data_IF_423734047681
#
_entry.id   IF_423734047681
#
_cell.length_a   1.000
_cell.length_b   1.000
_cell.length_c   1.000
_cell.angle_alpha   90.00
_cell.angle_beta   90.00
_cell.angle_gamma   90.00
#
_symmetry.space_group_name_H-M   'P 1'
#
loop_
_entity.id
_entity.type
_entity.pdbx_description
1 polymer ?
#
# COMPACT_ATOMS: atom_id res chain seq x y z
N UNK A 1 13.62 -5.15 49.15
CA UNK A 1 15.01 -6.42 49.40
C UNK A 1 14.37 -7.61 48.97
N UNK A 2 15.17 -8.32 47.68
CA UNK A 2 16.38 -8.01 46.63
C UNK A 2 15.67 -8.56 45.31
N UNK A 3 15.98 -8.60 44.15
CA UNK A 3 17.24 -8.31 43.41
C UNK A 3 17.25 -8.10 41.71
N UNK A 4 17.49 -7.38 41.22
CA UNK A 4 17.40 -7.24 39.90
C UNK A 4 18.73 -8.14 39.30
N UNK A 5 18.25 -9.09 37.99
CA UNK A 5 19.43 -9.40 36.64
C UNK A 5 18.58 -8.68 35.63
N UNK A 6 19.25 -8.09 35.12
CA UNK A 6 19.68 -7.99 33.17
C UNK A 6 21.21 -8.17 32.63
N UNK A 7 20.52 -8.41 31.89
CA UNK A 7 22.10 -8.83 30.57
C UNK A 7 22.35 -10.12 30.29
N UNK A 8 22.84 -10.59 29.09
CA UNK A 8 23.56 -10.43 28.37
C UNK A 8 23.03 -10.99 26.85
N UNK A 9 23.64 -10.66 25.71
CA UNK A 9 23.47 -10.92 24.69
C UNK A 9 24.67 -11.83 24.12
N UNK A 10 24.42 -12.61 23.08
CA UNK A 10 25.80 -12.87 22.55
C UNK A 10 25.70 -14.29 21.66
N UNK A 11 26.16 -14.14 20.40
CA UNK A 11 26.17 -15.46 19.43
C UNK A 11 25.79 -15.51 18.25
N UNK A 12 26.91 -14.41 17.60
CA UNK A 12 27.04 -14.86 16.55
C UNK A 12 28.19 -16.24 15.90
N UNK A 13 27.56 -17.07 15.00
CA UNK A 13 28.44 -18.25 14.33
C UNK A 13 28.47 -18.08 12.69
N UNK A 14 29.51 -17.39 13.10
CA UNK A 14 30.40 -17.25 11.01
C UNK A 14 31.85 -18.67 11.36
N UNK A 15 31.25 -19.35 9.94
CA UNK A 15 32.60 -20.49 9.27
C UNK A 15 31.98 -20.86 8.00
N UNK A 16 31.46 -20.16 6.94
CA UNK A 16 33.34 -20.21 6.02
C UNK A 16 33.11 -22.20 5.39
N UNK A 17 33.49 -21.82 4.13
CA UNK A 17 33.51 -22.48 3.47
C UNK A 17 34.33 -21.75 2.05
N UNK A 18 35.11 -21.93 1.87
CA UNK A 18 35.81 -21.08 0.93
C UNK A 18 36.59 -22.14 -0.48
N UNK A 19 36.39 -21.39 -1.63
CA UNK A 19 37.54 -21.95 -2.77
C UNK A 19 37.04 -22.22 -4.08
N UNK A 20 37.00 -21.64 -5.55
CA UNK A 20 36.75 -21.66 -6.66
C UNK A 20 38.06 -22.97 -6.95
N UNK A 21 38.57 -21.89 -8.21
CA UNK A 21 38.09 -21.25 -9.60
C UNK A 21 37.91 -22.12 -10.77
N UNK A 22 37.55 -21.43 -11.57
CA UNK A 22 37.93 -21.67 -13.21
C UNK A 22 37.08 -21.27 -14.45
N UNK A 23 37.28 -20.52 -15.34
CA UNK A 23 36.79 -20.07 -16.61
C UNK A 23 36.92 -18.76 -17.29
N UNK A 24 37.91 -18.45 -17.85
CA UNK A 24 38.12 -16.74 -18.66
C UNK A 24 37.51 -17.16 -20.42
N UNK A 25 37.09 -15.68 -20.70
CA UNK A 25 36.61 -15.49 -21.76
C UNK A 25 36.73 -13.59 -21.95
N UNK A 26 38.31 -13.48 -22.81
CA UNK A 26 38.68 -12.04 -22.81
C UNK A 26 37.60 -11.76 -23.97
N UNK A 27 37.47 -9.92 -23.82
CA UNK A 27 37.30 -9.17 -24.69
C UNK A 27 37.78 -7.98 -24.35
N UNK A 28 38.64 -7.47 -25.42
CA UNK A 28 39.57 -6.62 -24.76
C UNK A 28 39.18 -5.17 -24.93
N UNK A 29 39.52 -3.79 -24.26
CA UNK A 29 40.12 -2.69 -23.54
C UNK A 29 40.29 -1.58 -25.27
N UNK A 30 39.37 -0.85 -25.32
CA UNK A 30 40.38 0.31 -26.31
C UNK A 30 39.66 1.43 -25.34
N UNK A 31 40.69 1.96 -24.46
CA UNK A 31 41.00 3.57 -23.62
C UNK A 31 40.94 4.22 -24.62
N UNK A 32 39.96 5.71 -24.68
CA UNK A 32 40.07 7.07 -25.11
C UNK A 32 39.80 8.35 -23.60
N UNK A 33 40.86 8.89 -23.46
CA UNK A 33 40.46 9.83 -22.21
C UNK A 33 39.87 11.01 -22.97
N UNK A 34 39.21 11.96 -21.58
CA UNK A 34 38.73 12.98 -21.60
C UNK A 34 38.76 13.98 -22.95
N UNK A 35 38.48 15.23 -22.51
CA UNK A 35 38.10 16.19 -21.88
C UNK A 35 36.56 16.91 -21.15
N UNK A 36 36.54 17.69 -20.23
CA UNK A 36 34.81 18.02 -20.35
C UNK A 36 34.69 18.96 -21.14
N UNK A 37 33.12 18.98 -21.06
CA UNK A 37 32.54 19.76 -21.96
C UNK A 37 30.88 19.91 -21.56
N UNK A 38 30.85 21.05 -20.62
CA UNK A 38 29.22 21.46 -20.65
C UNK A 38 29.12 22.35 -21.58
N UNK A 39 27.58 21.60 -22.23
CA UNK A 39 27.13 22.31 -23.23
C UNK A 39 25.71 21.74 -22.86
N UNK A 40 24.91 23.35 -22.60
CA UNK A 40 23.14 23.31 -22.23
C UNK A 40 23.11 23.56 -23.81
N UNK A 41 22.61 23.44 -24.36
CA UNK A 41 21.92 23.62 -25.37
C UNK A 41 20.19 23.86 -25.39
N UNK A 42 19.58 25.18 -25.94
CA UNK A 42 18.46 25.33 -25.38
C UNK A 42 17.34 24.40 -27.03
N UNK A 43 16.40 23.79 -26.26
CA UNK A 43 15.63 23.05 -27.42
C UNK A 43 14.60 23.82 -26.91
N UNK A 44 13.89 24.43 -27.66
CA UNK A 44 12.71 25.43 -28.39
C UNK A 44 11.35 24.85 -28.08
N UNK A 45 10.75 25.62 -27.16
CA UNK A 45 9.25 25.31 -27.03
C UNK A 45 8.26 24.41 -27.49
N UNK A 46 8.14 23.54 -27.31
CA UNK A 46 6.85 22.43 -27.65
C UNK A 46 5.64 23.41 -26.94
N UNK A 47 4.88 23.49 -27.97
CA UNK A 47 3.55 23.83 -27.10
C UNK A 47 2.55 22.55 -26.77
N UNK A 48 1.85 22.80 -25.37
CA UNK A 48 1.05 22.30 -25.34
C UNK A 48 -0.24 22.20 -25.90
N UNK A 49 -0.34 21.31 -26.78
CA UNK A 49 -1.40 20.70 -27.54
C UNK A 49 -2.64 20.37 -26.69
N UNK A 50 -3.73 21.09 -27.13
CA UNK A 50 -5.05 21.08 -26.37
C UNK A 50 -5.67 19.77 -26.71
N UNK A 51 -6.36 19.83 -25.24
CA UNK A 51 -7.16 18.38 -25.24
C UNK A 51 -8.43 18.18 -25.92
N UNK A 52 -8.82 17.04 -26.37
CA UNK A 52 -10.02 16.35 -27.00
C UNK A 52 -10.85 16.13 -26.26
N UNK A 53 -11.95 16.81 -26.09
CA UNK A 53 -12.78 16.71 -25.01
C UNK A 53 -13.87 15.18 -25.53
N UNK A 54 -14.21 14.82 -24.26
CA UNK A 54 -15.19 13.94 -23.78
C UNK A 54 -15.20 12.80 -24.90
N UNK A 55 -14.61 12.03 -24.59
CA UNK A 55 -15.47 10.34 -25.18
C UNK A 55 -16.80 9.92 -24.77
N UNK A 56 -17.53 10.19 -24.16
CA UNK A 56 -18.81 9.82 -24.05
C UNK A 56 -19.26 8.33 -24.99
N UNK A 57 -18.00 7.32 -24.49
CA UNK A 57 -18.86 6.44 -25.10
C UNK A 57 -20.17 5.93 -24.65
N UNK A 58 -21.39 5.96 -25.65
CA UNK A 58 -22.23 5.42 -24.95
C UNK A 58 -22.16 4.16 -24.06
N UNK A 59 -23.04 4.22 -22.98
CA UNK A 59 -22.75 2.71 -22.28
C UNK A 59 -23.41 1.68 -23.11
N UNK A 60 -22.77 0.75 -23.45
CA UNK A 60 -22.88 -0.70 -23.90
C UNK A 60 -22.66 -1.44 -22.87
N UNK A 61 -24.12 -1.30 -22.03
CA UNK A 61 -24.85 -2.42 -21.11
C UNK A 61 -24.56 -4.09 -21.55
N UNK A 62 -23.35 -4.52 -21.57
CA UNK A 62 -23.40 -5.89 -21.46
C UNK A 62 -24.06 -6.61 -20.69
N UNK A 63 -25.41 -7.06 -20.76
CA UNK A 63 -26.07 -7.53 -19.67
C UNK A 63 -25.09 -8.22 -18.69
N UNK A 64 -25.82 -7.77 -17.49
CA UNK A 64 -24.52 -8.95 -16.58
C UNK A 64 -24.22 -10.34 -16.88
N UNK A 65 -23.44 -11.28 -16.92
CA UNK A 65 -23.05 -12.82 -17.15
C UNK A 65 -24.01 -13.29 -15.91
N UNK A 66 -25.19 -14.20 -15.65
CA UNK A 66 -25.41 -14.54 -14.44
C UNK A 66 -24.41 -15.25 -13.52
N UNK A 67 -23.50 -15.26 -13.47
CA UNK A 67 -22.10 -15.48 -12.95
C UNK A 67 -21.56 -15.10 -11.89
N UNK A 68 -21.93 -13.37 -12.32
CA UNK A 68 -20.82 -12.24 -11.21
C UNK A 68 -22.31 -11.60 -10.16
N UNK A 69 -23.07 -12.58 -9.86
CA UNK A 69 -24.60 -12.09 -9.24
C UNK A 69 -24.32 -12.22 -7.81
N UNK A 70 -23.91 -13.65 -7.35
CA UNK A 70 -23.83 -14.75 -6.65
C UNK A 70 -23.22 -15.25 -5.64
N UNK A 71 -22.38 -14.23 -5.35
CA UNK A 71 -21.31 -14.38 -4.37
C UNK A 71 -21.24 -13.16 -3.25
N UNK A 72 -22.54 -13.46 -2.61
CA UNK A 72 -22.48 -13.21 -0.77
C UNK A 72 -22.54 -11.44 -0.97
N UNK A 73 -22.72 -10.48 -1.54
CA UNK A 73 -23.65 -9.32 -1.71
C UNK A 73 -24.33 -8.79 -1.21
N UNK A 74 -25.45 -9.72 -1.71
CA UNK A 74 -27.04 -9.74 -0.68
C UNK A 74 -27.53 -9.70 0.35
N UNK A 75 -26.24 -10.25 1.01
CA UNK A 75 -26.36 -10.87 2.25
C UNK A 75 -26.61 -9.48 3.54
N UNK A 76 -25.47 -8.55 3.08
CA UNK A 76 -24.95 -7.25 4.12
C UNK A 76 -25.44 -6.39 4.36
N UNK A 77 -26.87 -6.56 4.09
CA UNK A 77 -28.30 -5.28 3.70
C UNK A 77 -28.42 -5.12 5.16
N UNK A 78 -27.90 -5.74 6.30
CA UNK A 78 -28.62 -5.41 7.54
C UNK A 78 -27.05 -4.34 8.22
N UNK A 79 -27.83 -3.48 8.77
CA UNK A 79 -27.05 -2.20 10.07
C UNK A 79 -25.75 -3.01 10.07
N UNK A 80 -25.04 -2.99 9.78
CA UNK A 80 -23.01 -3.54 10.55
C UNK A 80 -22.73 -2.37 11.60
N UNK A 81 -22.66 -2.44 12.58
CA UNK A 81 -22.34 -1.54 13.39
C UNK A 81 -21.31 -2.36 13.78
N UNK A 82 -19.98 -2.38 13.82
CA UNK A 82 -18.55 -3.26 13.92
C UNK A 82 -18.63 -2.78 15.42
N UNK A 83 -18.94 -2.37 16.37
CA UNK A 83 -18.92 -1.86 17.99
C UNK A 83 -19.69 -2.83 18.23
N UNK A 84 -21.25 -3.22 18.11
CA UNK A 84 -22.57 -3.65 18.81
C UNK A 84 -22.83 -5.41 18.13
N UNK A 85 -22.00 -5.50 16.76
CA UNK A 85 -22.72 -6.88 15.91
C UNK A 85 -21.36 -7.54 16.32
N UNK A 86 -21.75 -8.79 17.16
CA UNK A 86 -21.29 -10.14 17.18
C UNK A 86 -21.24 -11.00 16.23
N UNK A 87 -20.52 -11.65 15.12
CA UNK A 87 -21.15 -12.77 14.52
C UNK A 87 -21.62 -13.95 15.06
N UNK A 88 -22.44 -14.90 14.57
CA UNK A 88 -22.87 -16.01 14.71
C UNK A 88 -22.22 -17.13 14.60
N UNK A 89 -21.65 -18.13 15.09
CA UNK A 89 -21.63 -19.31 15.17
C UNK A 89 -21.40 -20.19 13.82
N UNK A 90 -22.85 -19.38 13.49
CA UNK A 90 -22.68 -20.11 11.40
C UNK A 90 -22.30 -19.16 10.89
N UNK A 91 -22.11 -17.93 10.94
CA UNK A 91 -21.42 -16.92 10.15
C UNK A 91 -20.10 -17.22 10.42
N UNK A 92 -19.47 -17.44 11.36
CA UNK A 92 -17.92 -17.90 11.27
C UNK A 92 -17.38 -19.34 11.11
N UNK A 93 -18.73 -20.19 10.38
CA UNK A 93 -18.17 -21.20 9.71
C UNK A 93 -17.23 -20.54 8.02
N UNK A 94 -16.21 -21.68 8.10
CA UNK A 94 -15.12 -21.48 6.89
C UNK A 94 -16.13 -21.35 5.98
N UNK A 95 -16.25 -20.34 4.59
CA UNK A 95 -16.74 -20.48 3.59
C UNK A 95 -16.27 -21.40 2.71
N UNK A 96 -17.05 -22.28 1.88
CA UNK A 96 -16.23 -23.52 1.06
C UNK A 96 -15.14 -22.81 0.17
N UNK A 97 -13.89 -23.69 0.53
CA UNK A 97 -12.64 -22.73 -0.17
C UNK A 97 -12.45 -23.18 -2.04
N UNK A 98 -13.26 -22.06 -2.41
CA UNK A 98 -13.28 -22.10 -3.73
C UNK A 98 -11.33 -21.78 -4.34
N UNK A 99 -11.26 -22.95 -4.91
CA UNK A 99 -9.75 -23.31 -5.37
C UNK A 99 -9.36 -22.78 -6.85
N UNK A 100 -8.49 -21.53 -6.93
CA UNK A 100 -8.41 -21.02 -8.03
C UNK A 100 -7.64 -22.09 -9.22
N UNK A 101 -8.37 -21.75 -10.26
CA UNK A 101 -8.04 -22.41 -11.63
C UNK A 101 -6.44 -22.54 -11.84
N UNK A 102 -6.14 -23.48 -12.50
CA UNK A 102 -4.22 -23.69 -12.48
C UNK A 102 -3.95 -22.84 -14.09
N UNK A 103 -2.98 -22.02 -13.49
CA UNK A 103 -1.99 -21.89 -15.03
C UNK A 103 -1.70 -22.57 -16.17
N UNK A 104 -2.57 -22.22 -16.91
CA UNK A 104 -2.49 -22.64 -18.48
C UNK A 104 -1.54 -22.14 -18.87
N UNK A 105 -0.44 -22.01 -19.49
CA UNK A 105 0.59 -21.55 -20.27
C UNK A 105 0.68 -21.52 -21.84
N UNK A 106 0.54 -20.41 -22.78
CA UNK A 106 0.34 -20.75 -24.21
C UNK A 106 2.01 -21.01 -24.60
N UNK A 107 1.99 -21.93 -25.65
CA UNK A 107 2.82 -22.26 -25.64
C UNK A 107 3.76 -21.49 -27.11
N UNK A 108 4.72 -20.97 -27.22
CA UNK A 108 6.09 -20.33 -27.78
C UNK A 108 5.35 -20.19 -29.20
N UNK A 109 5.31 -21.27 -30.08
CA UNK A 109 4.55 -21.36 -31.38
C UNK A 109 2.77 -20.63 -30.87
N UNK A 110 2.45 -21.07 -30.55
CA UNK A 110 0.84 -20.80 -29.97
C UNK A 110 0.19 -18.83 -29.98
N UNK A 111 1.81 -17.97 -29.70
CA UNK A 111 1.13 -17.27 -29.10
C UNK A 111 1.10 -16.14 -30.43
N UNK A 112 -0.29 -16.58 -30.84
CA UNK A 112 -1.10 -15.57 -31.80
C UNK A 112 -1.25 -14.14 -31.41
N UNK A 113 -1.83 -13.12 -32.42
CA UNK A 113 -1.83 -11.60 -32.23
C UNK A 113 -2.97 -11.60 -31.35
N UNK A 114 -3.97 -12.14 -31.27
CA UNK A 114 -5.08 -12.37 -30.36
C UNK A 114 -4.46 -12.78 -28.99
N UNK A 115 -3.55 -13.54 -28.76
CA UNK A 115 -2.71 -13.90 -28.07
C UNK A 115 -1.94 -12.24 -26.91
N UNK A 116 -1.28 -11.46 -27.96
CA UNK A 116 -0.58 -10.82 -27.61
C UNK A 116 -1.46 -9.33 -27.59
N UNK A 117 -2.55 -8.94 -27.98
CA UNK A 117 -3.21 -7.91 -27.73
C UNK A 117 -4.18 -8.36 -25.98
N UNK A 118 -4.68 -9.36 -25.88
CA UNK A 118 -4.86 -9.88 -24.63
C UNK A 118 -4.12 -9.53 -23.34
N UNK A 119 -2.51 -9.99 -23.42
CA UNK A 119 -1.45 -9.55 -23.10
C UNK A 119 -1.10 -8.33 -22.77
N UNK A 120 -1.29 -7.11 -23.58
CA UNK A 120 -1.14 -5.72 -23.28
C UNK A 120 -2.10 -5.29 -22.85
N UNK A 121 -3.52 -5.75 -22.75
CA UNK A 121 -4.64 -5.17 -22.29
C UNK A 121 -4.26 -5.82 -20.80
N UNK A 122 -4.10 -7.09 -20.47
CA UNK A 122 -3.52 -7.27 -19.09
C UNK A 122 -2.70 -6.23 -18.34
N UNK A 123 -1.47 -6.36 -18.99
CA UNK A 123 -0.77 -5.73 -18.51
C UNK A 123 -1.21 -4.01 -17.97
N UNK A 124 -1.90 -3.53 -19.11
CA UNK A 124 -2.01 -1.97 -19.09
C UNK A 124 -3.21 -2.06 -17.65
N UNK A 125 -4.03 -2.97 -17.74
CA UNK A 125 -5.03 -3.12 -16.45
C UNK A 125 -3.94 -3.50 -14.82
N UNK A 126 -3.38 -4.10 -14.79
CA UNK A 126 -2.59 -4.19 -14.37
C UNK A 126 -1.98 -3.02 -13.19
N UNK A 127 -1.28 -2.01 -14.44
CA UNK A 127 -0.75 -0.92 -14.22
C UNK A 127 -1.48 -0.36 -13.59
N UNK A 128 -3.09 0.16 -13.79
CA UNK A 128 -4.24 0.75 -13.81
C UNK A 128 -4.71 0.00 -12.46
N UNK A 129 -4.49 -0.89 -12.00
CA UNK A 129 -5.00 -1.39 -10.56
C UNK A 129 -4.09 -1.30 -9.58
N UNK A 130 -2.68 -1.34 -9.88
CA UNK A 130 -1.25 -0.54 -9.14
C UNK A 130 -1.45 0.97 -8.98
N UNK A 131 -2.23 1.48 -9.87
CA UNK A 131 -2.03 3.00 -9.24
C UNK A 131 -3.38 3.47 -8.52
N UNK A 132 -4.36 2.91 -8.92
CA UNK A 132 -5.89 2.83 -7.72
C UNK A 132 -5.32 2.46 -6.55
N UNK A 133 -5.05 1.00 -6.28
CA UNK A 133 -4.30 0.79 -4.81
C UNK A 133 -3.32 1.64 -4.47
N UNK A 134 -2.63 2.46 -5.03
CA UNK A 134 -1.22 3.04 -4.28
C UNK A 134 -1.97 4.51 -3.72
N UNK A 135 -2.79 4.97 -4.74
CA UNK A 135 -3.79 6.16 -4.92
C UNK A 135 -4.33 6.18 -3.44
N UNK A 136 -5.15 5.08 -2.85
CA UNK A 136 -6.19 5.15 -1.86
C UNK A 136 -5.02 4.87 -0.58
N UNK A 137 -3.90 3.74 -0.73
CA UNK A 137 -2.69 3.58 0.26
C UNK A 137 -2.30 5.08 0.62
N UNK A 138 -2.18 5.95 -0.38
CA UNK A 138 -1.57 7.30 0.15
C UNK A 138 -2.84 8.08 0.73
N UNK A 139 -4.02 7.54 0.21
CA UNK A 139 -4.70 9.12 1.08
C UNK A 139 -5.12 8.17 1.98
N UNK A 140 -4.92 7.03 2.70
CA UNK A 140 -5.26 6.70 3.89
C UNK A 140 -4.04 6.80 4.89
N UNK A 141 -2.58 6.99 4.58
CA UNK A 141 -1.70 7.83 5.13
C UNK A 141 -1.69 9.05 5.31
N UNK A 142 -2.39 10.13 4.54
CA UNK A 142 -2.28 11.28 4.90
C UNK A 142 -3.67 11.41 5.69
N UNK A 143 -4.68 11.28 5.24
CA UNK A 143 -6.11 10.97 6.78
C UNK A 143 -5.09 10.73 7.93
N UNK A 144 -4.69 9.28 8.19
CA UNK A 144 -3.84 8.96 9.32
C UNK A 144 -3.06 10.01 10.18
N UNK A 145 -2.01 10.91 9.36
CA UNK A 145 -0.68 11.74 9.68
C UNK A 145 -1.97 12.64 10.18
N UNK A 146 -2.85 13.54 9.13
CA UNK A 146 -3.94 14.38 10.14
C UNK A 146 -4.53 14.08 11.48
N UNK A 147 -5.27 12.89 11.42
CA UNK A 147 -5.93 12.90 12.77
C UNK A 147 -4.48 12.23 13.97
N UNK A 148 -3.46 11.79 13.57
CA UNK A 148 -2.94 11.34 14.24
C UNK A 148 -2.37 12.95 14.96
N UNK A 149 -1.99 13.75 13.96
CA UNK A 149 -1.56 15.16 14.74
C UNK A 149 -2.76 16.02 15.46
N UNK A 150 -3.75 16.03 15.03
CA UNK A 150 -5.04 16.44 15.66
C UNK A 150 -5.46 15.72 17.37
N UNK A 151 -5.21 14.51 17.10
CA UNK A 151 -4.99 14.21 18.52
C UNK A 151 -4.10 14.47 19.41
N UNK A 152 -2.86 14.45 18.96
CA UNK A 152 -2.19 15.06 19.72
C UNK A 152 -2.32 16.27 19.96
N UNK A 153 -2.58 17.48 19.19
CA UNK A 153 -3.11 18.47 19.93
C UNK A 153 -4.18 18.62 20.99
N UNK A 154 -5.46 17.27 20.46
CA UNK A 154 -6.11 17.20 21.61
C UNK A 154 -5.81 16.99 23.10
N UNK A 155 -4.66 15.64 23.05
CA UNK A 155 -4.51 15.41 24.32
C UNK A 155 -3.49 16.52 24.77
N UNK A 156 -2.59 17.38 24.34
CA UNK A 156 -1.88 17.94 25.03
C UNK A 156 -3.06 19.82 25.78
N UNK A 157 -3.73 19.79 24.48
CA UNK A 157 -5.03 20.67 25.49
C UNK A 157 -5.37 20.26 26.58
N UNK A 158 -5.79 19.04 26.64
CA UNK A 158 -6.41 17.96 27.89
C UNK A 158 -5.65 17.84 28.72
N UNK A 159 -4.51 18.28 28.64
CA UNK A 159 -3.26 17.94 29.72
C UNK A 159 -3.51 19.14 30.29
N UNK A 160 -2.80 20.44 29.62
CA UNK A 160 -2.91 21.85 30.01
C UNK A 160 -4.55 22.17 30.87
N UNK A 161 -5.30 21.88 30.45
CA UNK A 161 -6.78 22.27 31.01
C UNK A 161 -6.99 21.45 32.60
N UNK A 162 -6.52 20.21 32.47
CA UNK A 162 -6.63 19.46 33.88
C UNK A 162 -5.86 19.80 34.57
N UNK A 163 -4.40 20.26 34.30
CA UNK A 163 -3.47 20.59 34.70
C UNK A 163 -3.80 21.91 35.55
N UNK A 164 -4.66 23.01 35.14
CA UNK A 164 -5.26 24.47 35.30
C UNK A 164 -5.90 23.96 36.24
N UNK A 165 -6.87 23.36 35.97
CA UNK A 165 -8.09 22.73 36.88
C UNK A 165 -7.64 22.08 38.14
N UNK A 166 -6.38 21.53 38.28
CA UNK A 166 -5.82 20.76 39.19
C UNK A 166 -5.60 22.22 40.15
N UNK A 167 -4.30 23.24 39.72
CA UNK A 167 -4.33 24.05 40.36
C UNK A 167 -4.79 24.77 40.98
N UNK A 168 -6.14 24.47 40.82
CA UNK A 168 -7.45 25.46 40.63
C UNK A 168 -8.09 24.74 42.22
N UNK A 169 -8.54 23.92 41.99
CA UNK A 169 -8.63 22.59 42.93
C UNK A 169 -8.15 23.11 44.05
N UNK A 170 -6.89 22.66 44.17
CA UNK A 170 -5.81 22.77 45.27
C UNK A 170 -5.69 24.04 45.53
N UNK A 171 -6.13 25.19 45.07
CA UNK A 171 -6.25 26.82 45.28
C UNK A 171 -7.44 26.86 46.47
N UNK A 172 -8.64 26.15 45.86
CA UNK A 172 -9.77 26.25 46.27
C UNK A 172 -10.20 25.73 47.71
N UNK A 173 -9.18 24.25 47.82
CA UNK A 173 -9.62 23.78 49.07
C UNK A 173 -8.93 24.77 50.55
N UNK A 174 -8.14 25.51 50.25
CA UNK A 174 -7.47 26.29 51.07
C UNK A 174 -8.90 27.00 51.75
N UNK A 175 -9.59 26.88 51.13
CA UNK A 175 -11.03 27.58 51.58
C UNK A 175 -12.26 27.27 52.51
N UNK A 176 -12.24 25.60 51.95
CA UNK A 176 -13.24 24.80 52.02
C UNK A 176 -13.33 24.35 53.26
N UNK A 177 -12.24 24.12 54.00
CA UNK A 177 -12.01 23.40 55.24
C UNK A 177 -12.51 24.85 56.39
N UNK A 178 -13.39 25.21 56.53
CA UNK A 178 -13.55 25.90 57.44
C UNK A 178 -15.34 25.64 57.65
#
# INVERSE_FOLDING_TARGET
MQASQLHKLGGANASNNAAGPGGNGDVQATGHQGPAGLHLEPVTKRERSPSPSDCCSPDTLNPPSPADSTLSMASSGRDFDPRTRAFSDEELKPQPMIKKSRKQFVPDDLKDDKYWARRRKNNMAAKRSRDARRMKENQIALRAGFLEKENMGLRQELDRLKNENMLLRDKLSKYTDV
#
